data_IF_981702020558
#
_entry.id   IF_981702020558
#
_cell.length_a   1.000
_cell.length_b   1.000
_cell.length_c   1.000
_cell.angle_alpha   90.00
_cell.angle_beta   90.00
_cell.angle_gamma   90.00
#
_symmetry.space_group_name_H-M   'P 1'
#
loop_
_entity.id
_entity.type
_entity.pdbx_description
1 polymer ?
#
# COMPACT_ATOMS: atom_id res chain seq x y z
N UNK A 1 -9.90 0.42 -9.12
CA UNK A 1 -8.18 0.83 -10.15
C UNK A 1 -7.90 1.03 -10.93
N UNK A 2 -8.40 -0.46 -12.03
CA UNK A 2 -8.18 -0.36 -13.10
C UNK A 2 -8.48 0.40 -14.38
N UNK A 3 -9.76 0.78 -14.09
CA UNK A 3 -10.62 1.43 -14.99
C UNK A 3 -10.43 3.06 -14.95
N UNK A 4 -9.54 3.05 -13.58
CA UNK A 4 -9.35 4.56 -13.38
C UNK A 4 -7.65 4.98 -13.46
N UNK A 5 -6.78 4.29 -14.31
CA UNK A 5 -5.30 4.35 -13.94
C UNK A 5 -4.84 3.24 -15.32
N UNK A 6 -4.17 3.99 -15.95
CA UNK A 6 -2.99 3.31 -16.92
C UNK A 6 -2.50 1.88 -16.97
N UNK A 7 -2.10 2.07 -15.70
CA UNK A 7 -1.31 0.75 -15.34
C UNK A 7 -1.66 -0.04 -13.81
N UNK A 8 -2.06 -0.82 -13.47
CA UNK A 8 -2.06 -1.10 -11.88
C UNK A 8 -1.28 -2.82 -11.70
N UNK A 9 -0.66 -2.35 -10.92
CA UNK A 9 0.35 -4.10 -10.27
C UNK A 9 -0.33 -4.08 -8.72
N UNK A 10 -0.84 -5.44 -8.53
CA UNK A 10 -1.54 -5.48 -7.22
C UNK A 10 -0.38 -6.32 -6.80
N UNK A 11 0.26 -6.72 -5.44
CA UNK A 11 0.83 -7.66 -4.52
C UNK A 11 0.09 -7.78 -3.42
N UNK A 12 0.09 -9.48 -3.46
CA UNK A 12 -0.91 -10.57 -2.90
C UNK A 12 0.38 -11.43 -2.01
N UNK A 13 0.53 -11.64 -0.93
CA UNK A 13 1.07 -12.64 -0.31
C UNK A 13 0.55 -13.78 -0.30
N UNK A 14 -0.75 -14.04 -0.14
CA UNK A 14 -1.20 -15.54 0.12
C UNK A 14 -1.63 -15.92 -1.59
N UNK A 15 -0.80 -17.25 -1.61
CA UNK A 15 -0.92 -17.62 -3.03
C UNK A 15 -2.13 -17.98 -4.27
N UNK A 16 -3.26 -18.38 -3.04
CA UNK A 16 -4.60 -18.81 -3.40
C UNK A 16 -5.66 -17.76 -3.78
N UNK A 17 -5.49 -16.27 -3.26
CA UNK A 17 -5.91 -14.66 -2.84
C UNK A 17 -5.23 -14.36 -4.64
N UNK A 18 -4.21 -14.64 -4.84
CA UNK A 18 -2.94 -14.19 -5.92
C UNK A 18 -3.80 -15.11 -7.43
N UNK A 19 -3.82 -16.25 -7.46
CA UNK A 19 -4.57 -17.09 -8.01
C UNK A 19 -6.03 -16.47 -8.43
N UNK A 20 -6.79 -16.59 -7.40
CA UNK A 20 -7.88 -15.61 -7.59
C UNK A 20 -8.00 -14.50 -7.92
N UNK A 21 -7.56 -13.75 -7.63
CA UNK A 21 -7.22 -12.02 -8.28
C UNK A 21 -7.34 -12.15 -10.06
N UNK A 22 -5.81 -13.34 -10.56
CA UNK A 22 -5.62 -13.64 -11.71
C UNK A 22 -7.00 -13.77 -12.27
N UNK A 23 -7.71 -15.12 -12.01
CA UNK A 23 -8.90 -15.25 -12.52
C UNK A 23 -9.72 -14.06 -12.72
N UNK A 24 -10.01 -13.65 -11.75
CA UNK A 24 -11.23 -12.57 -11.80
C UNK A 24 -10.65 -11.82 -12.83
N UNK A 25 -9.63 -11.27 -12.72
CA UNK A 25 -8.85 -9.90 -13.95
C UNK A 25 -9.84 -11.00 -15.15
N UNK A 26 -9.03 -12.05 -15.75
CA UNK A 26 -9.14 -12.57 -17.10
C UNK A 26 -10.51 -12.77 -17.40
N UNK A 27 -11.94 -13.39 -16.02
CA UNK A 27 -13.26 -13.08 -16.13
C UNK A 27 -13.86 -11.93 -16.45
N UNK A 28 -12.91 -10.75 -16.27
CA UNK A 28 -13.81 -9.43 -16.03
C UNK A 28 -13.22 -8.65 -17.39
N UNK A 29 -12.44 -9.30 -18.05
CA UNK A 29 -11.66 -8.85 -19.07
C UNK A 29 -10.35 -7.50 -18.98
N UNK A 30 -9.98 -7.44 -17.40
CA UNK A 30 -9.41 -6.46 -16.70
C UNK A 30 -7.57 -6.83 -17.29
N UNK A 31 -7.42 -6.15 -18.11
CA UNK A 31 -6.10 -6.34 -19.21
C UNK A 31 -4.89 -4.92 -18.89
N UNK A 32 -4.91 -3.98 -17.91
CA UNK A 32 -4.65 -3.57 -17.13
C UNK A 32 -3.66 -3.80 -16.13
N UNK A 33 -4.07 -4.92 -15.63
CA UNK A 33 -3.86 -4.97 -14.21
C UNK A 33 -3.22 -6.02 -14.24
N UNK A 34 -1.76 -6.26 -13.24
CA UNK A 34 -0.77 -7.57 -12.70
C UNK A 34 -0.82 -7.41 -11.75
N UNK A 35 -0.88 -8.96 -11.50
CA UNK A 35 -1.01 -9.10 -9.81
C UNK A 35 0.34 -10.42 -9.84
N UNK A 36 0.87 -9.55 -8.70
CA UNK A 36 2.59 -10.29 -8.44
C UNK A 36 2.84 -11.11 -6.66
N UNK A 37 2.94 -12.31 -6.77
CA UNK A 37 2.91 -13.11 -5.60
C UNK A 37 3.99 -12.75 -4.94
N UNK A 38 4.04 -12.24 -3.69
CA UNK A 38 4.95 -11.78 -2.42
C UNK A 38 4.54 -10.76 -1.30
N UNK A 39 5.34 -10.41 -1.22
CA UNK A 39 5.55 -9.69 0.70
C UNK A 39 5.01 -8.14 -0.41
N UNK A 40 3.96 -7.19 0.15
CA UNK A 40 3.79 -5.80 -0.24
C UNK A 40 4.21 -4.89 1.05
N UNK A 41 4.29 -5.71 2.27
CA UNK A 41 4.01 -4.44 3.36
C UNK A 41 5.51 -3.32 3.59
N UNK A 42 6.54 -3.30 2.34
CA UNK A 42 7.65 -2.49 2.44
C UNK A 42 7.32 -2.18 0.88
N UNK A 43 6.25 -2.50 0.35
CA UNK A 43 6.22 -1.47 -1.48
C UNK A 43 6.79 -2.96 -2.51
N UNK A 44 7.18 -2.17 -2.91
CA UNK A 44 7.10 -3.56 -4.14
C UNK A 44 7.99 -2.23 -5.44
N UNK A 45 9.82 -2.74 -4.84
CA UNK A 45 10.73 -1.78 -5.89
C UNK A 45 10.63 -2.12 -7.39
N UNK A 46 10.55 -3.50 -8.42
CA UNK A 46 10.39 -3.48 -9.20
C UNK A 46 10.02 -3.13 -9.89
N UNK A 47 9.10 -2.01 -9.90
CA UNK A 47 8.32 -1.04 -11.05
C UNK A 47 8.09 0.21 -10.28
N UNK A 48 8.95 0.39 -9.34
CA UNK A 48 8.87 2.06 -8.54
C UNK A 48 9.87 2.79 -9.47
N UNK A 49 8.91 3.94 -9.72
CA UNK A 49 8.11 4.93 -9.13
C UNK A 49 7.07 4.96 -9.17
N UNK A 50 6.25 5.03 -8.35
CA UNK A 50 4.77 5.15 -8.46
C UNK A 50 3.84 6.19 -8.56
N UNK A 51 3.07 6.86 -8.93
CA UNK A 51 1.64 7.93 -9.22
C UNK A 51 1.57 7.35 -7.76
N UNK A 52 0.54 6.56 -7.55
CA UNK A 52 -0.57 6.22 -6.47
C UNK A 52 0.22 4.59 -6.10
N UNK A 53 0.50 4.92 -4.86
CA UNK A 53 0.20 3.22 -3.96
C UNK A 53 -0.94 3.19 -3.01
N UNK A 54 -1.93 1.92 -2.93
CA UNK A 54 -3.10 1.84 -2.06
C UNK A 54 -2.56 0.99 -1.77
N UNK A 55 -2.53 0.91 0.09
CA UNK A 55 -2.53 -0.30 0.80
C UNK A 55 -3.49 -0.70 1.31
N UNK A 56 -4.36 -1.68 1.62
CA UNK A 56 -5.00 -2.32 1.88
C UNK A 56 -5.60 -2.98 3.10
N UNK A 57 -4.70 -3.60 3.69
CA UNK A 57 -3.67 -3.25 5.21
C UNK A 57 -3.20 -2.27 6.22
N UNK A 58 -3.44 -2.26 7.36
CA UNK A 58 -3.32 -2.02 8.74
C UNK A 58 -1.44 -1.78 8.40
N UNK A 59 -1.28 -0.49 8.46
CA UNK A 59 0.16 -0.29 8.73
C UNK A 59 0.37 0.41 10.53
N UNK A 60 1.35 -0.57 11.03
CA UNK A 60 1.36 0.29 12.60
C UNK A 60 2.38 1.41 12.62
N UNK A 61 3.59 1.33 11.54
CA UNK A 61 3.70 2.35 11.04
C UNK A 61 4.02 2.36 9.60
N UNK A 62 4.52 3.62 8.68
CA UNK A 62 4.62 3.50 7.60
C UNK A 62 5.87 3.55 7.01
N UNK A 63 6.12 2.14 6.63
CA UNK A 63 7.66 2.15 5.95
C UNK A 63 8.31 3.04 5.13
N UNK A 64 9.55 3.08 5.22
CA UNK A 64 10.25 4.48 4.67
C UNK A 64 10.45 3.93 3.05
N UNK A 65 10.39 2.97 2.65
CA UNK A 65 10.58 2.19 0.95
C UNK A 65 9.13 2.21 0.48
N UNK A 66 8.01 2.07 1.14
CA UNK A 66 6.73 2.54 0.79
C UNK A 66 6.97 4.10 0.32
N UNK A 67 7.01 5.34 0.87
CA UNK A 67 7.57 6.48 0.70
C UNK A 67 8.43 6.67 -0.62
N UNK A 68 9.37 6.26 -0.14
CA UNK A 68 10.28 6.24 -1.09
C UNK A 68 10.20 6.28 -2.48
N UNK A 69 8.97 4.86 -3.18
CA UNK A 69 8.94 3.91 -4.41
C UNK A 69 7.72 5.19 -4.55
N UNK A 70 7.23 6.30 -3.95
CA UNK A 70 6.11 7.11 -4.47
C UNK A 70 7.19 8.33 -5.75
N UNK A 71 6.49 8.61 -6.59
CA UNK A 71 6.95 10.02 -7.42
C UNK A 71 7.00 11.45 -6.48
N UNK A 72 7.73 12.28 -6.61
CA UNK A 72 7.42 13.86 -6.37
C UNK A 72 5.98 14.01 -7.04
N UNK A 73 5.14 14.15 -6.13
CA UNK A 73 3.40 14.55 -6.64
C UNK A 73 2.94 13.29 -6.50
N UNK A 74 3.42 12.19 -6.25
CA UNK A 74 2.51 10.96 -5.78
C UNK A 74 2.11 11.04 -4.47
N UNK A 75 1.09 10.12 -4.40
CA UNK A 75 0.32 9.67 -2.95
C UNK A 75 0.16 8.41 -2.73
N UNK A 76 0.32 8.32 -1.39
CA UNK A 76 -0.34 6.60 -0.81
C UNK A 76 -1.12 6.98 -0.02
N UNK A 77 -2.37 5.86 -0.06
CA UNK A 77 -3.32 6.04 0.97
C UNK A 77 -3.06 4.80 1.65
N UNK A 78 -3.16 4.44 2.87
CA UNK A 78 -3.08 3.62 3.82
C UNK A 78 -3.64 3.71 5.08
N UNK A 79 -3.89 2.47 5.51
CA UNK A 79 -4.41 2.78 7.25
C UNK A 79 -3.38 3.21 8.29
N UNK A 80 -2.75 4.27 9.05
CA UNK A 80 -1.97 4.09 9.94
C UNK A 80 -2.42 4.28 11.42
N UNK A 81 -1.28 3.61 12.28
CA UNK A 81 -1.16 2.89 13.49
C UNK A 81 -1.95 2.01 14.12
N UNK A 82 -2.14 2.05 15.33
CA UNK A 82 -2.54 0.58 15.86
C UNK A 82 -3.30 1.05 17.07
N UNK A 83 -4.32 0.09 17.78
CA UNK A 83 -5.15 -0.45 18.86
C UNK A 83 -4.57 1.07 20.06
N UNK A 84 -5.19 1.84 20.09
CA UNK A 84 -6.79 2.16 20.30
C UNK A 84 -6.70 3.16 18.68
N UNK A 85 -5.84 3.77 18.95
CA UNK A 85 -6.33 4.45 17.36
C UNK A 85 -5.36 4.20 15.53
N UNK A 86 -6.01 3.62 15.18
CA UNK A 86 -5.75 3.96 13.48
C UNK A 86 -6.51 4.81 12.48
N UNK A 87 -6.12 5.43 11.79
CA UNK A 87 -6.96 6.55 10.77
C UNK A 87 -6.35 6.14 9.51
N UNK A 88 -7.35 6.40 8.67
CA UNK A 88 -7.04 6.45 7.02
C UNK A 88 -6.16 7.84 6.43
N UNK A 89 -4.96 7.72 6.16
CA UNK A 89 -4.34 8.54 5.54
C UNK A 89 -4.04 8.44 3.70
N UNK A 90 -4.11 9.85 3.64
CA UNK A 90 -3.47 10.22 2.34
C UNK A 90 -1.88 11.22 2.69
N UNK A 91 -1.24 10.35 1.91
CA UNK A 91 0.15 10.67 1.99
C UNK A 91 0.54 11.40 0.60
N UNK A 92 1.22 12.33 0.97
CA UNK A 92 2.00 13.08 -0.66
C UNK A 92 2.97 13.23 -0.51
N UNK A 93 4.11 13.16 -1.67
CA UNK A 93 5.23 13.26 -1.44
C UNK A 93 5.19 14.94 -2.25
N UNK A 94 5.76 15.53 -1.24
CA UNK A 94 6.29 16.85 -1.88
C UNK A 94 7.51 17.16 -3.06
N UNK A 95 8.37 16.94 -2.01
CA UNK A 95 9.93 17.05 -2.68
C UNK A 95 10.65 15.62 -2.04
N UNK A 96 12.06 15.32 -2.80
CA UNK A 96 12.80 14.39 -2.16
C UNK A 96 12.80 13.72 -0.69
N UNK A 97 12.13 15.18 0.66
CA UNK A 97 12.49 14.84 1.72
C UNK A 97 11.27 15.23 2.48
N UNK A 98 10.32 15.84 1.45
CA UNK A 98 9.24 16.08 2.52
C UNK A 98 8.13 15.40 2.04
N UNK A 99 7.10 15.17 3.31
CA UNK A 99 5.66 14.83 2.92
C UNK A 99 5.06 15.42 3.75
N UNK A 100 3.84 15.25 3.14
CA UNK A 100 2.13 16.10 3.51
C UNK A 100 1.29 14.85 4.22
N UNK A 101 0.66 14.84 5.01
CA UNK A 101 -0.30 14.05 5.58
C UNK A 101 -1.38 14.65 5.95
N UNK A 102 -2.65 14.31 5.41
CA UNK A 102 -3.85 14.51 5.76
C UNK A 102 -4.47 12.92 6.14
N UNK A 103 -4.66 13.35 7.51
CA UNK A 103 -6.16 12.04 8.19
C UNK A 103 -7.24 12.27 7.29
N UNK A 104 -7.76 11.43 7.22
CA UNK A 104 -9.20 11.06 6.49
C UNK A 104 -9.92 10.62 7.25
N UNK A 105 -10.16 9.72 8.05
CA UNK A 105 -11.15 9.49 9.17
C UNK A 105 -10.37 8.61 10.07
N UNK A 106 -10.72 7.93 11.44
CA UNK A 106 -10.63 6.89 12.37
C UNK A 106 -11.15 5.65 11.74
N UNK A 107 -10.24 4.68 12.05
CA UNK A 107 -11.21 3.06 11.60
C UNK A 107 -10.04 2.03 12.22
N UNK A 108 -10.65 0.83 12.11
CA UNK A 108 -9.53 0.27 12.13
C UNK A 108 -9.45 -1.40 11.28
N UNK A 109 -8.22 -1.54 10.45
CA UNK A 109 -8.17 -2.40 9.78
C UNK A 109 -6.89 -3.38 10.32
N UNK A 110 -7.30 -4.93 10.09
CA UNK A 110 -6.07 -5.77 10.19
C UNK A 110 -4.65 -5.03 9.66
N UNK A 111 -3.69 -5.91 9.80
CA UNK A 111 -2.43 -5.06 9.98
C UNK A 111 -1.92 -5.79 8.87
N UNK A 112 -1.26 -5.45 7.89
CA UNK A 112 -0.60 -6.33 6.51
C UNK A 112 0.51 -7.71 7.62
N UNK A 113 0.65 -8.91 6.76
CA UNK A 113 1.46 -10.26 7.09
C UNK A 113 2.94 -9.20 7.11
N UNK A 114 3.33 -9.36 8.24
CA UNK A 114 4.87 -8.50 7.95
C UNK A 114 5.15 -7.42 8.31
N UNK A 115 3.80 -6.45 8.43
CA UNK A 115 3.91 -5.20 8.43
C UNK A 115 5.24 -4.69 9.81
N UNK A 116 5.76 -3.40 9.39
CA UNK A 116 6.81 -3.17 10.28
C UNK A 116 6.03 -2.35 11.74
N UNK A 117 6.61 -2.69 12.59
CA UNK A 117 6.24 -2.47 14.04
C UNK A 117 7.14 -1.20 14.38
N UNK A 118 6.75 -0.52 15.66
CA UNK A 118 7.85 0.22 16.11
C UNK A 118 8.49 -0.25 17.36
N UNK A 119 9.44 0.30 17.61
CA UNK A 119 10.35 -0.12 18.40
C UNK A 119 9.59 -0.15 19.63
N UNK A 120 9.36 -1.44 20.36
CA UNK A 120 9.33 -1.49 21.65
C UNK A 120 9.89 -1.16 22.81
N UNK A 121 9.56 -0.26 23.78
CA UNK A 121 10.33 0.09 24.51
C UNK A 121 10.37 -1.07 25.74
N UNK A 122 11.84 -1.28 25.99
CA UNK A 122 11.97 -1.81 27.13
C UNK A 122 12.75 -1.21 27.94
N UNK A 123 11.99 -1.34 29.39
CA UNK A 123 12.82 -0.61 30.61
C UNK A 123 14.08 -1.29 31.21
#
# INVERSE_FOLDING_TARGET
LAHRAQKVLTVEIDPELAEFARANFVKNGVLNAEVALGDGARGWAANAPYDVICVSGGLPVVPQELLEQLKVGGRLAAFVGGAPVMEAQIITRIDEKQYRIAGVFETFVEPLQNAVHPPRFKF
#
